data_IF_886866441952
#
_entry.id   IF_886866441952
#
_cell.length_a   1.000
_cell.length_b   1.000
_cell.length_c   1.000
_cell.angle_alpha   90.00
_cell.angle_beta   90.00
_cell.angle_gamma   90.00
#
_symmetry.space_group_name_H-M   'P 1'
#
loop_
_entity.id
_entity.type
_entity.pdbx_description
1 polymer ?
#
# COMPACT_ATOMS: atom_id res chain seq x y z
N UNK A 1 14.24 -9.78 -30.41
CA UNK A 1 12.67 -9.12 -30.67
C UNK A 1 11.91 -9.67 -29.78
N UNK A 2 11.47 -10.81 -29.78
CA UNK A 2 11.09 -11.46 -28.46
C UNK A 2 11.18 -10.68 -26.87
N UNK A 3 12.09 -11.01 -26.64
CA UNK A 3 12.42 -10.26 -24.95
C UNK A 3 12.12 -9.02 -24.98
N UNK A 4 12.73 -8.05 -25.79
CA UNK A 4 11.94 -6.52 -25.83
C UNK A 4 11.06 -6.17 -26.01
N UNK A 5 10.17 -7.44 -26.59
CA UNK A 5 8.68 -7.09 -26.62
C UNK A 5 8.01 -7.02 -25.19
N UNK A 6 8.46 -8.45 -24.56
CA UNK A 6 8.08 -8.77 -22.99
C UNK A 6 8.26 -7.47 -22.06
N UNK A 7 9.59 -6.93 -22.12
CA UNK A 7 9.80 -5.49 -21.25
C UNK A 7 8.87 -4.95 -21.68
N UNK A 8 8.35 -4.06 -22.97
CA UNK A 8 7.82 -2.99 -23.47
C UNK A 8 6.50 -3.62 -22.78
N UNK A 9 5.99 -4.90 -22.88
CA UNK A 9 4.16 -5.82 -22.65
C UNK A 9 4.82 -5.01 -20.73
N UNK A 10 5.46 -5.22 -20.30
CA UNK A 10 5.48 -5.36 -18.36
C UNK A 10 5.50 -3.69 -18.33
N UNK A 11 6.16 -2.71 -19.12
CA UNK A 11 6.34 -1.22 -18.57
C UNK A 11 5.11 -0.80 -19.37
N UNK A 12 4.44 -1.13 -20.01
CA UNK A 12 2.85 -0.42 -20.48
C UNK A 12 2.17 -1.50 -19.36
N UNK A 13 2.01 -2.47 -18.79
CA UNK A 13 1.33 -2.85 -18.02
C UNK A 13 1.30 -2.12 -16.56
N UNK A 14 2.49 -1.60 -16.46
CA UNK A 14 3.12 -0.78 -14.78
C UNK A 14 2.72 0.51 -15.34
N UNK A 15 2.09 0.99 -16.22
CA UNK A 15 1.81 2.26 -16.95
C UNK A 15 0.40 2.55 -16.68
N UNK A 16 -0.12 1.63 -17.21
CA UNK A 16 -1.95 0.98 -16.61
C UNK A 16 -2.13 0.99 -15.23
N UNK A 17 -1.36 0.40 -14.39
CA UNK A 17 -1.63 0.05 -13.10
C UNK A 17 -1.53 1.86 -12.46
N UNK A 18 -0.72 2.34 -12.91
CA UNK A 18 -0.65 3.51 -12.07
C UNK A 18 -1.46 4.53 -12.65
N UNK A 19 -1.89 4.59 -14.17
CA UNK A 19 -2.64 5.61 -14.92
C UNK A 19 -4.29 5.32 -14.80
N UNK A 20 -4.47 4.16 -13.86
CA UNK A 20 -5.86 3.58 -13.76
C UNK A 20 -5.99 3.64 -12.18
N UNK A 21 -6.30 4.90 -11.07
CA UNK A 21 -6.15 4.92 -10.07
C UNK A 21 -8.03 4.27 -10.17
N UNK A 22 -8.29 4.11 -8.83
CA UNK A 22 -9.58 3.63 -8.21
C UNK A 22 -10.10 5.12 -8.55
N UNK A 23 -11.75 4.71 -8.51
CA UNK A 23 -12.77 6.19 -8.53
C UNK A 23 -12.92 6.42 -7.34
N UNK A 24 -12.59 8.09 -7.73
CA UNK A 24 -12.53 8.49 -6.39
C UNK A 24 -14.11 8.76 -5.71
N UNK A 25 -14.96 8.13 -6.20
CA UNK A 25 -16.10 7.63 -5.95
C UNK A 25 -16.10 6.41 -4.93
N UNK A 26 -15.31 6.11 -5.54
CA UNK A 26 -15.11 4.84 -4.33
C UNK A 26 -14.44 4.70 -3.06
N UNK A 27 -13.36 5.22 -3.03
CA UNK A 27 -12.47 5.92 -1.92
C UNK A 27 -13.44 6.56 -0.97
N UNK A 28 -14.16 7.74 -1.47
CA UNK A 28 -14.93 8.89 -0.73
C UNK A 28 -16.55 7.90 -0.27
N UNK A 29 -16.38 7.03 -0.65
CA UNK A 29 -17.70 6.32 -0.23
C UNK A 29 -17.14 5.41 1.12
N UNK A 30 -15.99 4.83 0.55
CA UNK A 30 -15.38 4.05 1.79
C UNK A 30 -15.41 4.61 2.83
N UNK A 31 -14.65 5.95 2.68
CA UNK A 31 -13.82 6.70 4.20
C UNK A 31 -15.04 7.20 4.66
N UNK A 32 -16.24 7.70 4.21
CA UNK A 32 -17.56 7.86 4.16
C UNK A 32 -18.46 6.82 5.34
N UNK A 33 -18.53 6.12 4.94
CA UNK A 33 -19.43 4.54 5.70
C UNK A 33 -18.56 4.33 6.56
N UNK A 34 -17.21 4.20 6.55
CA UNK A 34 -16.16 3.85 7.93
C UNK A 34 -16.63 5.03 9.20
N UNK A 35 -16.65 6.34 8.70
CA UNK A 35 -17.01 7.54 9.73
C UNK A 35 -18.28 7.11 10.03
N UNK A 36 -19.02 7.26 9.11
CA UNK A 36 -20.97 7.12 9.43
C UNK A 36 -20.81 6.19 10.61
N UNK A 37 -20.00 4.37 10.14
CA UNK A 37 -20.37 3.51 11.17
C UNK A 37 -19.96 3.29 11.99
N UNK A 38 -18.37 4.22 12.43
CA UNK A 38 -18.16 3.95 13.98
C UNK A 38 -18.83 5.37 14.93
N UNK A 39 -19.34 6.61 14.42
CA UNK A 39 -20.07 7.27 15.41
C UNK A 39 -21.23 7.28 14.97
N UNK A 40 -22.37 6.42 14.57
CA UNK A 40 -23.36 5.83 14.94
C UNK A 40 -23.07 4.39 16.27
N UNK A 41 -22.10 3.96 16.21
CA UNK A 41 -21.91 2.70 16.69
C UNK A 41 -22.11 3.23 18.22
N UNK A 42 -21.53 3.80 18.75
CA UNK A 42 -21.91 4.11 20.25
C UNK A 42 -23.37 4.71 20.52
N UNK A 43 -24.08 5.10 20.01
CA UNK A 43 -25.66 5.26 20.10
C UNK A 43 -26.31 3.69 19.79
N UNK A 44 -25.86 3.10 18.67
CA UNK A 44 -26.28 1.16 18.91
C UNK A 44 -25.46 0.71 20.67
N UNK A 45 -24.45 0.48 21.21
CA UNK A 45 -24.27 -0.19 21.77
C UNK A 45 -24.53 0.53 23.09
N UNK A 46 -24.73 1.61 23.02
CA UNK A 46 -25.04 2.39 24.62
C UNK A 46 -26.17 1.54 25.11
N UNK A 47 -27.67 1.69 24.65
CA UNK A 47 -28.24 1.10 25.75
C UNK A 47 -27.53 -0.61 26.60
N UNK A 48 -27.01 -1.45 25.77
CA UNK A 48 -26.98 -2.47 26.16
C UNK A 48 -25.52 -2.57 26.96
N UNK A 49 -24.64 -1.78 26.83
CA UNK A 49 -23.14 -1.88 27.37
C UNK A 49 -23.01 -0.66 28.53
N UNK A 50 -23.72 0.41 28.31
CA UNK A 50 -23.52 1.20 29.07
C UNK A 50 -22.33 1.97 29.55
N UNK A 51 -21.16 2.35 30.41
CA UNK A 51 -20.11 2.66 30.76
C UNK A 51 -19.04 1.65 30.18
N UNK A 52 -18.95 0.69 29.91
CA UNK A 52 -18.44 -0.11 28.70
C UNK A 52 -18.50 0.12 27.43
N UNK A 53 -19.15 0.64 26.89
CA UNK A 53 -19.16 1.41 25.74
C UNK A 53 -18.43 1.94 24.60
N UNK A 54 -17.65 2.94 25.15
CA UNK A 54 -15.93 3.55 24.92
C UNK A 54 -15.39 2.59 24.52
N UNK A 55 -15.27 1.58 25.56
CA UNK A 55 -13.86 0.72 25.67
C UNK A 55 -14.28 0.29 24.31
N UNK A 56 -15.34 -0.81 23.87
CA UNK A 56 -15.50 -1.72 22.60
C UNK A 56 -15.89 -0.85 21.71
N UNK A 57 -16.39 0.15 21.37
CA UNK A 57 -16.21 1.41 20.11
C UNK A 57 -15.30 1.40 20.14
N UNK A 58 -14.31 1.91 21.23
CA UNK A 58 -12.31 2.30 20.22
C UNK A 58 -11.72 1.59 19.75
N UNK A 59 -11.77 -0.29 20.63
CA UNK A 59 -11.37 -1.29 20.04
C UNK A 59 -12.32 -1.32 18.30
N UNK A 60 -13.42 -1.28 18.27
CA UNK A 60 -13.93 -1.58 16.37
C UNK A 60 -13.79 -0.29 16.16
N UNK A 61 -13.84 0.63 16.02
CA UNK A 61 -13.37 2.13 15.32
C UNK A 61 -11.94 1.80 15.32
N UNK A 62 -10.91 1.51 15.90
CA UNK A 62 -9.48 1.26 15.54
C UNK A 62 -9.16 0.40 14.67
N UNK A 63 -9.99 -0.97 14.53
CA UNK A 63 -9.93 -1.81 13.44
C UNK A 63 -10.22 -1.44 12.08
N UNK A 64 -11.78 -0.54 12.15
CA UNK A 64 -12.09 -0.16 10.97
C UNK A 64 -11.30 0.81 10.45
N UNK A 65 -10.98 1.82 10.87
CA UNK A 65 -10.17 3.35 10.98
C UNK A 65 -8.70 2.39 10.33
N UNK A 66 -8.07 1.37 10.88
CA UNK A 66 -6.74 0.70 10.47
C UNK A 66 -7.04 -0.24 8.90
N UNK A 67 -8.14 -0.40 8.79
CA UNK A 67 -8.67 -0.76 7.80
C UNK A 67 -8.58 -0.05 6.89
N UNK A 68 -9.84 1.22 6.86
CA UNK A 68 -8.97 1.94 5.53
C UNK A 68 -7.85 2.65 5.07
N UNK A 69 -7.10 3.01 6.51
CA UNK A 69 -6.29 3.34 6.19
C UNK A 69 -5.32 2.97 5.50
N UNK A 70 -4.81 1.18 5.55
CA UNK A 70 -4.49 0.06 4.98
C UNK A 70 -4.77 -0.06 3.69
N UNK A 71 -6.07 0.09 3.19
CA UNK A 71 -6.97 0.15 1.97
C UNK A 71 -6.45 1.37 1.06
N UNK A 72 -6.44 2.84 1.98
CA UNK A 72 -5.61 3.94 0.87
C UNK A 72 -4.49 3.32 0.48
N UNK A 73 -3.46 3.12 1.60
CA UNK A 73 -1.90 2.56 1.00
C UNK A 73 -1.66 1.48 -0.24
N UNK A 74 -2.50 0.87 -0.17
CA UNK A 74 -2.47 -0.26 -0.96
C UNK A 74 -3.28 -0.01 -2.72
N UNK A 75 -4.04 1.13 -2.48
CA UNK A 75 -4.50 1.61 -3.67
C UNK A 75 -3.70 2.37 -4.62
N UNK A 76 -2.42 3.16 -4.01
CA UNK A 76 -1.32 3.32 -4.69
C UNK A 76 -0.15 3.00 -4.58
N UNK A 77 0.36 1.63 -4.76
CA UNK A 77 1.33 0.93 -5.25
C UNK A 77 2.44 1.29 -5.34
N UNK A 78 2.90 2.14 -6.27
CA UNK A 78 4.04 2.95 -6.99
C UNK A 78 4.14 4.36 -6.24
N UNK A 79 3.18 4.61 -4.97
CA UNK A 79 3.37 6.23 -4.29
C UNK A 79 4.72 5.87 -3.51
N UNK A 80 5.07 7.13 -2.81
CA UNK A 80 6.27 6.95 -1.76
C UNK A 80 5.40 6.97 -0.78
N UNK A 81 4.87 5.49 -0.29
CA UNK A 81 5.00 5.29 1.52
C UNK A 81 4.92 4.07 1.70
N UNK A 82 5.30 3.69 2.87
CA UNK A 82 5.92 3.15 3.69
C UNK A 82 5.52 1.64 3.84
N UNK A 83 4.13 1.44 2.60
CA UNK A 83 3.72 0.01 2.70
C UNK A 83 3.97 -0.38 1.07
N UNK A 84 4.37 0.87 0.25
CA UNK A 84 4.28 0.44 -1.08
C UNK A 84 5.38 0.15 -1.71
N UNK A 85 5.61 -0.92 -2.69
CA UNK A 85 6.78 -1.52 -3.37
C UNK A 85 7.93 -0.72 -3.53
N UNK A 86 8.45 -1.71 -3.26
CA UNK A 86 10.41 -1.07 -2.85
C UNK A 86 11.09 -0.76 -4.41
N UNK A 87 10.40 -0.10 -5.48
CA UNK A 87 10.84 -0.04 -6.73
C UNK A 87 12.08 -0.07 -7.18
N UNK A 88 12.61 0.59 -5.61
CA UNK A 88 14.62 1.07 -6.28
C UNK A 88 15.44 -0.12 -5.25
N UNK A 89 14.95 -0.93 -4.39
CA UNK A 89 15.14 -1.86 -4.26
C UNK A 89 15.15 -2.93 -5.76
N UNK A 90 14.15 -2.81 -6.40
CA UNK A 90 14.15 -4.06 -7.13
C UNK A 90 15.32 -3.56 -8.14
N UNK A 91 14.96 -2.17 -9.35
CA UNK A 91 15.95 -1.04 -9.32
C UNK A 91 17.28 -1.97 -9.35
N UNK A 92 17.86 -1.61 -7.94
CA UNK A 92 19.31 -2.57 -7.36
C UNK A 92 19.58 -3.99 -7.83
N UNK A 93 18.42 -4.50 -7.79
CA UNK A 93 18.65 -6.20 -7.58
C UNK A 93 18.91 -6.28 -9.58
N UNK A 94 18.27 -5.54 -10.49
CA UNK A 94 18.40 -5.90 -11.86
C UNK A 94 20.01 -5.42 -12.08
N UNK A 95 20.21 -3.91 -11.73
CA UNK A 95 21.58 -3.54 -11.74
C UNK A 95 22.36 -4.43 -11.53
N UNK A 96 22.62 -5.05 -10.34
CA UNK A 96 23.60 -5.77 -9.87
C UNK A 96 23.40 -7.00 -10.58
N UNK A 97 22.45 -7.57 -11.29
CA UNK A 97 22.26 -9.01 -12.39
C UNK A 97 23.12 -8.52 -13.36
N UNK A 98 23.03 -7.47 -13.73
CA UNK A 98 23.38 -7.14 -15.25
C UNK A 98 24.86 -6.47 -15.19
N UNK A 99 25.18 -6.06 -14.25
CA UNK A 99 26.78 -5.89 -13.73
C UNK A 99 27.20 -6.80 -13.33
N UNK A 100 27.12 -7.78 -12.51
CA UNK A 100 27.59 -9.35 -12.60
C UNK A 100 27.91 -9.88 -13.67
N UNK A 101 26.64 -9.99 -15.01
CA UNK A 101 27.06 -10.55 -16.35
C UNK A 101 28.08 -10.11 -17.48
N UNK A 102 28.25 -8.52 -16.89
CA UNK A 102 29.31 -7.80 -17.50
C UNK A 102 30.52 -8.13 -16.61
N UNK A 103 30.91 -8.85 -16.06
CA UNK A 103 32.02 -9.22 -15.16
C UNK A 103 32.31 -7.48 -14.13
N UNK A 104 31.71 -6.41 -13.87
CA UNK A 104 32.32 -5.26 -13.53
C UNK A 104 32.08 -6.13 -11.43
N UNK A 105 33.16 -5.72 -11.17
CA UNK A 105 32.93 -5.78 -9.65
C UNK A 105 33.78 -4.08 -9.03
N UNK A 106 33.76 -3.55 -7.99
CA UNK A 106 32.84 -3.83 -6.91
C UNK A 106 31.35 -4.09 -7.41
N UNK A 107 30.36 -4.69 -7.46
CA UNK A 107 29.04 -4.39 -6.85
C UNK A 107 28.31 -3.68 -6.37
N UNK A 108 27.57 -2.62 -6.62
CA UNK A 108 26.50 -1.77 -5.68
C UNK A 108 25.86 -2.46 -4.35
N UNK A 109 26.15 -1.80 -3.72
CA UNK A 109 25.72 -2.96 -1.65
C UNK A 109 23.75 -2.66 -2.17
N UNK A 110 23.90 -4.23 -1.71
CA UNK A 110 22.22 -4.07 -1.49
C UNK A 110 21.71 -2.98 -0.60
N UNK A 111 20.58 -2.49 -1.32
CA UNK A 111 19.54 -2.05 -0.35
C UNK A 111 18.81 -2.91 0.71
N UNK A 112 19.45 -2.38 2.25
CA UNK A 112 18.85 -3.21 3.61
C UNK A 112 17.54 -2.12 3.62
N UNK A 113 16.91 -3.21 4.62
CA UNK A 113 15.60 -2.15 5.23
C UNK A 113 15.70 -1.36 6.18
N UNK A 114 15.41 0.06 5.82
CA UNK A 114 15.59 0.73 7.22
C UNK A 114 14.47 0.73 7.61
N UNK A 115 14.16 0.60 9.11
CA UNK A 115 13.16 1.20 9.96
C UNK A 115 12.07 -0.16 9.58
N UNK A 116 12.21 -1.59 9.13
CA UNK A 116 11.26 -2.46 8.28
C UNK A 116 10.64 -1.99 6.85
N UNK A 117 11.20 -0.93 6.78
CA UNK A 117 10.27 -0.13 5.32
C UNK A 117 11.53 0.05 4.17
N UNK A 118 11.61 -1.20 3.50
CA UNK A 118 12.50 -1.01 2.12
C UNK A 118 12.03 -0.52 0.52
N UNK A 119 13.23 0.41 0.33
CA UNK A 119 12.65 1.78 -0.59
C UNK A 119 13.13 1.62 -1.72
#
# INVERSE_FOLDING_TARGET
AARMNDLSNVQAAGERIKATPLPFAYTLLIHRTVYLFCVLLPFALAPQLGWGTPVIVAFISYTFFGLDAIGDDLAEPFAPADNSLPVKALVRVVEREILSSLGVSPLPDELQPVGYVLS
#
